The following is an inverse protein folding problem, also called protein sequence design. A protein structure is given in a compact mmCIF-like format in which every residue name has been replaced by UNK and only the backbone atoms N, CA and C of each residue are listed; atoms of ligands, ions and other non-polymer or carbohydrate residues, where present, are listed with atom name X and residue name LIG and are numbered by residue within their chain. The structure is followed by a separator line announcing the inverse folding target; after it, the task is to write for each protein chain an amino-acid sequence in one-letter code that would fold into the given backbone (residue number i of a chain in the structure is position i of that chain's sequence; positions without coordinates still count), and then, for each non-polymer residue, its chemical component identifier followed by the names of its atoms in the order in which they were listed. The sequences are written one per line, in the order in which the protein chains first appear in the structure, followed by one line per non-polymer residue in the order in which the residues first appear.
data_IF_937782796880
#
_entry.id   IF_937782796880
#
_cell.length_a   1.000
_cell.length_b   1.000
_cell.length_c   1.000
_cell.angle_alpha   90.00
_cell.angle_beta   90.00
_cell.angle_gamma   90.00
#
_symmetry.space_group_name_H-M   'P 1'
#
loop_
_entity.id
_entity.type
_entity.pdbx_description
1 polymer ?
#
# COMPACT_ATOMS: atom_id res chain seq x y z
N UNK A 1 0.91 24.80 17.12
CA UNK A 1 1.17 24.61 16.09
C UNK A 1 0.63 23.76 14.43
N UNK A 2 -0.11 24.75 13.71
CA UNK A 2 -0.39 24.79 12.41
C UNK A 2 0.07 23.06 12.05
N UNK A 3 -0.96 21.60 12.53
CA UNK A 3 -0.98 20.81 11.66
C UNK A 3 -1.32 20.87 10.69
N UNK A 4 -0.69 20.49 9.64
CA UNK A 4 -1.24 20.82 8.12
C UNK A 4 -2.18 19.41 7.91
N UNK A 5 -3.61 19.70 7.36
CA UNK A 5 -4.39 18.67 7.02
C UNK A 5 -3.80 18.56 5.98
N UNK A 6 -3.29 18.74 5.31
CA UNK A 6 -3.15 17.88 3.69
C UNK A 6 -2.66 16.58 3.91
N UNK A 7 -3.34 16.17 2.76
CA UNK A 7 -3.43 14.47 2.11
C UNK A 7 -1.83 13.83 1.44
N UNK A 8 -1.52 13.07 2.91
CA UNK A 8 0.10 12.78 2.77
C UNK A 8 0.77 13.08 3.66
N UNK A 9 0.65 14.06 4.25
CA UNK A 9 1.15 14.43 5.22
C UNK A 9 1.54 14.25 6.43
N UNK A 10 3.04 14.13 7.73
CA UNK A 10 2.86 13.08 8.85
C UNK A 10 1.88 13.07 9.64
N UNK A 11 0.82 14.20 10.29
CA UNK A 11 -0.43 13.92 10.83
C UNK A 11 -1.38 13.15 9.99
N UNK A 12 -1.70 13.54 8.65
CA UNK A 12 -2.67 12.65 8.06
C UNK A 12 -2.62 10.86 7.91
N UNK A 13 -0.97 11.05 7.62
CA UNK A 13 -0.47 8.97 8.22
C UNK A 13 -0.49 8.98 9.24
N UNK A 14 -0.51 9.55 10.19
CA UNK A 14 -0.58 9.27 11.95
C UNK A 14 -2.13 8.86 11.82
N UNK A 15 -2.63 9.55 11.50
CA UNK A 15 -4.17 9.75 11.73
C UNK A 15 -4.77 8.41 11.09
N UNK A 16 -4.14 8.33 9.81
CA UNK A 16 -4.88 6.84 9.28
C UNK A 16 -4.33 5.88 9.46
N UNK A 17 -3.18 5.76 10.44
CA UNK A 17 -2.55 4.28 10.72
C UNK A 17 -3.83 4.01 11.97
N UNK A 18 -3.98 5.01 12.45
CA UNK A 18 -4.66 4.89 13.63
C UNK A 18 -6.26 4.46 13.40
N UNK A 19 -7.03 5.01 12.25
CA UNK A 19 -8.04 4.21 12.08
C UNK A 19 -7.83 2.77 11.17
N UNK A 20 -6.77 2.59 10.76
CA UNK A 20 -6.89 1.10 10.37
C UNK A 20 -6.53 0.46 11.16
N UNK A 21 -5.70 0.81 12.48
CA UNK A 21 -5.68 -0.07 13.90
C UNK A 21 -7.08 -0.37 14.69
N UNK A 22 -7.94 0.82 14.25
CA UNK A 22 -9.27 0.74 14.97
C UNK A 22 -9.84 0.02 14.42
N UNK A 23 -10.31 0.11 13.17
CA UNK A 23 -10.92 -1.52 11.93
C UNK A 23 -10.14 -3.09 12.45
N UNK A 24 -8.52 -2.90 12.85
CA UNK A 24 -7.79 -4.23 12.74
C UNK A 24 -8.78 -4.75 14.36
N UNK A 25 -8.67 -3.38 15.00
CA UNK A 25 -9.80 -4.24 16.42
C UNK A 25 -10.73 -4.45 16.33
N UNK A 26 -11.20 -3.88 15.43
CA UNK A 26 -12.79 -4.19 15.06
C UNK A 26 -13.57 -5.84 14.63
N UNK A 27 -12.45 -5.59 13.49
CA UNK A 27 -12.85 -6.85 12.45
C UNK A 27 -11.66 -8.37 12.32
N UNK A 28 -10.89 -7.80 13.10
CA UNK A 28 -9.81 -8.92 13.40
C UNK A 28 -8.14 -7.88 12.41
N UNK A 29 -7.07 -9.03 12.55
CA UNK A 29 -6.10 -8.93 11.66
C UNK A 29 -6.77 -9.16 10.15
N UNK A 30 -5.88 -8.44 9.07
CA UNK A 30 -5.86 -8.37 8.04
C UNK A 30 -5.45 -10.13 7.75
N UNK A 31 -6.48 -10.92 6.53
CA UNK A 31 -5.71 -12.21 6.02
C UNK A 31 -4.94 -12.17 4.95
N UNK A 32 -5.36 -11.27 4.16
CA UNK A 32 -4.40 -10.94 2.80
C UNK A 32 -3.73 -9.44 2.89
N UNK A 33 -2.08 -9.30 2.36
CA UNK A 33 -1.67 -8.36 1.80
C UNK A 33 -1.25 -8.26 0.61
N UNK A 34 -1.96 -7.62 -0.46
CA UNK A 34 -1.98 -7.52 -2.17
C UNK A 34 -0.70 -6.33 -2.26
N UNK A 35 0.08 -6.16 -3.21
CA UNK A 35 0.77 -4.96 -3.94
C UNK A 35 0.56 -5.04 -5.40
N UNK A 36 0.06 -4.25 -6.07
CA UNK A 36 -0.33 -3.78 -7.62
C UNK A 36 0.31 -2.96 -7.91
N UNK A 37 1.46 -2.89 -9.01
CA UNK A 37 1.96 -2.17 -9.90
C UNK A 37 1.47 -2.14 -10.73
N UNK A 38 1.37 -0.56 -11.42
CA UNK A 38 0.87 -0.30 -12.70
C UNK A 38 2.24 -0.99 -13.92
N UNK A 39 1.40 -1.52 -14.72
CA UNK A 39 1.95 -1.87 -15.89
C UNK A 39 2.07 -0.84 -17.31
N UNK A 40 2.72 -0.37 -17.88
CA UNK A 40 3.03 0.98 -18.75
C UNK A 40 2.96 0.00 -20.14
N UNK A 41 2.89 -1.20 -20.48
CA UNK A 41 2.65 -1.99 -21.66
C UNK A 41 0.94 -2.39 -21.46
N UNK A 42 0.09 -1.95 -20.38
CA UNK A 42 -1.16 -2.26 -20.64
C UNK A 42 -1.66 -1.66 -21.98
N UNK A 43 -2.53 -2.23 -22.74
CA UNK A 43 -2.96 -1.84 -24.12
C UNK A 43 -3.73 -0.64 -24.19
N UNK A 44 -4.64 -0.36 -22.78
CA UNK A 44 -4.99 1.02 -22.42
C UNK A 44 -4.41 2.37 -22.73
N UNK A 45 -3.38 1.32 -21.86
CA UNK A 45 -1.61 2.81 -22.20
C UNK A 45 -1.44 2.98 -23.56
N UNK A 46 -1.07 1.85 -24.24
CA UNK A 46 -0.55 2.35 -25.65
C UNK A 46 -1.29 2.26 -26.38
N UNK A 47 -2.54 1.95 -26.36
CA UNK A 47 -3.49 2.79 -27.61
C UNK A 47 -3.64 4.26 -27.19
N UNK A 48 -2.95 5.24 -26.13
CA UNK A 48 -3.42 6.07 -26.22
C UNK A 48 -1.76 7.07 -26.59
N UNK A 49 -0.54 6.40 -27.35
CA UNK A 49 0.56 6.90 -27.46
C UNK A 49 0.07 7.58 -28.50
N UNK A 50 0.97 8.61 -29.14
CA UNK A 50 0.87 9.76 -30.84
C UNK A 50 2.00 9.79 -31.00
N UNK A 51 2.38 9.34 -31.97
CA UNK A 51 3.83 9.25 -32.73
C UNK A 51 4.80 8.30 -32.36
N UNK A 52 5.47 8.86 -31.78
CA UNK A 52 7.04 9.20 -31.06
C UNK A 52 6.83 8.77 -29.59
N UNK A 53 5.32 9.00 -28.87
CA UNK A 53 5.77 9.24 -27.48
C UNK A 53 6.07 7.62 -26.91
N UNK A 54 6.46 7.72 -25.57
CA UNK A 54 6.83 6.95 -24.32
C UNK A 54 5.88 6.78 -23.69
N UNK A 55 4.99 5.68 -22.66
CA UNK A 55 4.55 5.88 -21.43
C UNK A 55 4.93 6.64 -20.46
N UNK A 56 6.37 6.73 -20.46
CA UNK A 56 7.68 7.22 -20.07
C UNK A 56 6.61 8.74 -19.95
N UNK A 57 6.37 9.26 -21.06
CA UNK A 57 6.42 10.92 -21.41
C UNK A 57 4.90 11.13 -21.33
N UNK A 58 4.06 10.48 -20.36
CA UNK A 58 2.56 10.64 -20.21
C UNK A 58 1.96 10.17 -19.11
N UNK A 59 2.55 10.99 -18.15
CA UNK A 59 2.20 10.49 -16.57
C UNK A 59 0.48 10.84 -16.35
N UNK A 60 0.27 11.45 -17.40
CA UNK A 60 -1.64 11.55 -17.23
C UNK A 60 -2.13 10.56 -17.65
N UNK A 61 -2.24 9.68 -18.85
CA UNK A 61 -2.53 8.68 -18.97
C UNK A 61 -2.11 7.63 -18.10
N UNK A 62 -1.00 7.15 -17.67
CA UNK A 62 -0.65 6.12 -16.64
C UNK A 62 -1.45 6.07 -15.58
N UNK A 63 -1.36 7.33 -14.91
CA UNK A 63 -2.56 7.36 -13.83
C UNK A 63 -3.69 7.02 -13.99
N UNK A 64 -4.36 7.67 -15.18
CA UNK A 64 -6.10 7.53 -15.15
C UNK A 64 -6.13 5.55 -15.46
N UNK A 65 -5.09 5.54 -16.12
CA UNK A 65 -5.10 4.05 -16.60
C UNK A 65 -5.03 2.69 -15.38
N UNK A 66 -4.20 3.21 -14.67
CA UNK A 66 -4.10 2.75 -13.42
C UNK A 66 -4.78 2.87 -12.15
N UNK A 67 -5.78 3.80 -12.14
CA UNK A 67 -6.58 4.34 -11.37
C UNK A 67 -7.70 3.30 -11.58
N UNK A 68 -8.20 3.17 -12.70
CA UNK A 68 -9.04 2.32 -13.91
C UNK A 68 -9.11 1.02 -13.20
N UNK A 69 -7.30 0.52 -13.54
CA UNK A 69 -7.08 -0.89 -13.22
C UNK A 69 -7.72 -1.49 -12.09
N UNK A 70 -6.93 -0.40 -11.25
CA UNK A 70 -6.91 -0.33 -9.17
C UNK A 70 -8.67 -0.28 -9.05
N UNK A 71 -9.53 0.34 -9.62
CA UNK A 71 -11.29 0.19 -9.22
C UNK A 71 -11.44 -1.45 -9.73
N UNK A 72 -11.17 -1.29 -11.11
CA UNK A 72 -11.40 -3.33 -11.43
C UNK A 72 -11.24 -3.80 -10.48
N UNK A 73 -9.12 -4.21 -10.14
CA UNK A 73 -9.22 -4.76 -9.55
C UNK A 73 -9.67 -5.07 -7.45
N UNK A 74 -10.54 -3.83 -7.26
CA UNK A 74 -10.69 -3.86 -5.97
C UNK A 74 -12.32 -4.36 -6.63
N UNK A 75 -12.87 -3.98 -6.86
CA UNK A 75 -14.38 -4.70 -7.83
C UNK A 75 -14.39 -6.61 -7.80
N UNK A 76 -13.50 -6.27 -8.00
CA UNK A 76 -13.06 -7.98 -8.38
C UNK A 76 -12.93 -9.16 -6.97
N UNK A 77 -12.13 -8.23 -5.99
CA UNK A 77 -11.87 -8.46 -4.46
C UNK A 77 -13.01 -8.59 -4.06
N UNK A 78 -13.90 -7.41 -4.07
CA UNK A 78 -15.03 -7.16 -3.16
C UNK A 78 -16.34 -7.43 -3.51
N UNK A 79 -17.16 -7.45 -4.83
CA UNK A 79 -17.77 -8.08 -5.39
C UNK A 79 -18.11 -9.19 -6.02
N UNK A 80 -15.97 -9.61 -6.83
CA UNK A 80 -16.80 -10.87 -7.21
C UNK A 80 -16.02 -11.85 -6.46
N UNK A 81 -15.46 -12.13 -5.00
CA UNK A 81 -15.21 -13.15 -4.14
C UNK A 81 -14.21 -13.60 -4.01
N UNK A 82 -13.16 -13.02 -5.56
CA UNK A 82 -12.02 -13.76 -5.31
C UNK A 82 -11.22 -14.41 -4.60
N UNK A 83 -11.22 -13.86 -3.18
CA UNK A 83 -11.00 -14.75 -1.96
C UNK A 83 -11.90 -14.86 -0.93
N UNK A 84 -13.43 -15.11 -1.45
CA UNK A 84 -13.99 -14.81 -0.61
C UNK A 84 -14.77 -13.85 -0.53
N UNK A 85 -15.35 -13.50 0.40
CA UNK A 85 -16.47 -12.39 1.18
C UNK A 85 -15.26 -11.50 2.46
N UNK A 86 -15.25 -10.46 1.61
CA UNK A 86 -14.20 -8.90 2.31
C UNK A 86 -15.08 -8.35 3.08
N UNK A 87 -15.14 -8.39 4.29
CA UNK A 87 -15.35 -7.26 5.52
C UNK A 87 -15.24 -6.22 5.48
N UNK A 88 -13.47 -6.08 5.38
CA UNK A 88 -13.15 -4.70 5.08
C UNK A 88 -11.89 -4.68 4.52
N UNK A 89 -11.54 -3.45 3.80
CA UNK A 89 -10.29 -3.37 2.92
C UNK A 89 -9.61 -1.85 3.34
N UNK A 90 -7.92 -1.58 3.41
CA UNK A 90 -7.61 -0.75 3.48
C UNK A 90 -6.59 -0.53 2.33
N UNK A 91 -6.76 0.40 1.30
CA UNK A 91 -5.14 0.85 0.45
C UNK A 91 -4.52 2.32 0.57
N UNK A 92 -3.90 1.96 0.39
CA UNK A 92 -2.63 3.11 0.06
C UNK A 92 -2.08 3.12 -1.30
N UNK A 93 -1.47 4.01 -1.65
CA UNK A 93 -0.83 4.11 -3.33
C UNK A 93 0.26 4.99 -2.97
N UNK A 94 1.60 4.26 -3.37
CA UNK A 94 3.01 5.04 -3.19
C UNK A 94 3.52 5.35 -4.63
N UNK A 95 4.33 6.10 -4.71
CA UNK A 95 5.17 6.98 -5.68
C UNK A 95 6.26 6.06 -5.69
N UNK A 96 6.86 5.46 -6.51
CA UNK A 96 8.53 5.54 -6.01
C UNK A 96 9.26 6.49 -7.07
N UNK A 97 10.48 7.35 -6.77
CA UNK A 97 11.57 8.02 -7.35
C UNK A 97 10.80 7.79 -9.03
N UNK A 98 11.37 6.33 -9.38
CA UNK A 98 11.87 5.59 -10.85
C UNK A 98 10.61 4.84 -10.69
N UNK A 99 9.90 4.47 -9.88
CA UNK A 99 8.75 3.75 -10.14
C UNK A 99 7.42 4.50 -10.40
N UNK A 100 7.36 3.18 -11.25
CA UNK A 100 5.05 3.30 -11.64
C UNK A 100 4.26 3.28 -10.01
N UNK A 101 3.11 3.56 -10.39
CA UNK A 101 2.14 4.01 -9.37
C UNK A 101 2.13 2.37 -8.98
N UNK A 102 2.17 2.22 -7.53
CA UNK A 102 1.77 0.89 -6.75
C UNK A 102 0.66 1.34 -5.69
N UNK A 103 -0.41 0.08 -5.43
CA UNK A 103 -1.06 0.05 -4.34
C UNK A 103 -0.54 -1.00 -3.12
N UNK A 104 -0.65 -0.70 -1.90
CA UNK A 104 -0.95 -1.71 -1.09
C UNK A 104 -1.97 -1.90 -0.69
N UNK A 105 -2.58 -3.18 -0.61
CA UNK A 105 -3.91 -3.36 0.04
C UNK A 105 -3.49 -4.62 0.89
N UNK A 106 -4.55 -4.44 2.28
CA UNK A 106 -4.82 -5.05 3.40
C UNK A 106 -6.18 -5.44 3.03
N UNK A 107 -6.40 -6.73 2.81
CA UNK A 107 -7.96 -7.21 3.28
C UNK A 107 -8.19 -8.18 4.61
N UNK A 108 -9.52 -7.69 5.29
CA UNK A 108 -9.84 -8.75 6.16
C UNK A 108 -11.27 -9.48 5.59
N UNK A 109 -11.02 -10.75 5.75
CA UNK A 109 -12.05 -11.78 5.08
C UNK A 109 -13.21 -11.96 6.44
N UNK A 110 -14.15 -12.31 5.82
CA UNK A 110 -15.65 -13.28 6.94
C UNK A 110 -14.76 -14.20 7.69
N UNK A 111 -15.46 -14.75 8.45
CA UNK A 111 -15.39 -15.93 9.04
C UNK A 111 -15.51 -17.44 8.22
N UNK A 112 -16.10 -17.53 7.29
CA UNK A 112 -16.64 -18.25 6.08
C UNK A 112 -15.05 -18.64 5.37
N UNK A 113 -14.71 -17.74 4.59
CA UNK A 113 -13.48 -17.39 3.78
C UNK A 113 -12.46 -16.88 4.75
N UNK A 114 -12.08 -17.00 5.66
CA UNK A 114 -10.60 -18.09 6.34
C UNK A 114 -9.63 -18.56 5.87
N UNK A 115 -8.60 -18.10 5.35
CA UNK A 115 -7.63 -18.59 5.19
C UNK A 115 -7.01 -19.72 6.09
N UNK A 116 -7.07 -20.63 6.90
CA UNK A 116 -6.58 -21.72 7.86
C UNK A 116 -5.38 -22.61 7.39
N UNK A 117 -6.07 -22.86 6.58
CA UNK A 117 -4.89 -24.40 6.26
C UNK A 117 -4.29 -24.23 5.16
N UNK A 118 -2.94 -25.05 4.51
CA UNK A 118 -2.01 -24.89 3.86
C UNK A 118 -2.66 -24.86 2.47
N UNK A 119 -4.05 -25.88 2.64
CA UNK A 119 -4.46 -26.24 1.35
C UNK A 119 -5.55 -24.68 0.98
N UNK A 120 -6.00 -24.09 2.10
CA UNK A 120 -6.77 -22.68 1.86
C UNK A 120 -5.85 -21.82 1.01
N UNK A 121 -4.38 -21.77 1.38
CA UNK A 121 -3.26 -21.01 1.45
C UNK A 121 -2.92 -21.38 -0.25
N UNK A 122 -2.81 -22.46 -0.67
CA UNK A 122 -2.45 -23.25 -2.42
C UNK A 122 -3.60 -22.34 -3.07
N UNK A 123 -5.22 -22.57 -2.71
CA UNK A 123 -5.94 -22.05 -3.40
C UNK A 123 -5.84 -20.41 -3.70
N UNK A 124 -5.22 -20.02 -3.11
CA UNK A 124 -5.24 -18.48 -3.18
C UNK A 124 -3.86 -17.79 -4.02
N UNK A 125 -2.45 -18.21 -3.62
CA UNK A 125 -1.72 -18.25 -3.72
C UNK A 125 -0.74 -19.45 -3.88
N UNK A 126 0.12 -18.91 -5.45
CA UNK A 126 0.91 -19.67 -5.84
C UNK A 126 2.19 -18.84 -6.11
N UNK A 127 3.69 -19.58 -5.87
CA UNK A 127 5.02 -19.17 -5.98
C UNK A 127 5.35 -19.81 -6.99
N UNK A 128 5.23 -20.57 -7.61
CA UNK A 128 5.48 -21.44 -8.94
C UNK A 128 5.53 -20.95 -10.15
N UNK A 129 6.62 -21.21 -10.93
CA UNK A 129 5.72 -21.10 -12.63
C UNK A 129 5.09 -22.44 -13.04
N UNK A 130 4.32 -21.33 -14.03
CA UNK A 130 3.12 -22.26 -14.14
C UNK A 130 3.71 -23.32 -15.36
N UNK A 131 2.98 -24.50 -15.64
CA UNK A 131 4.06 -25.25 -16.82
C UNK A 131 3.07 -24.56 -18.05
N UNK A 132 4.13 -24.47 -18.70
CA UNK A 132 3.71 -23.76 -19.96
C UNK A 132 3.20 -24.26 -21.49
N UNK A 133 3.10 -25.96 -21.05
CA UNK A 133 2.14 -26.79 -21.97
C UNK A 133 0.83 -26.57 -21.97
N UNK A 134 0.12 -26.37 -20.41
CA UNK A 134 -0.93 -26.00 -19.99
C UNK A 134 -1.79 -24.96 -19.99
N UNK A 135 -0.71 -23.31 -19.54
CA UNK A 135 -0.91 -22.57 -18.97
C UNK A 135 0.11 -21.08 -19.68
N UNK A 136 -0.10 -21.20 -20.75
CA UNK A 136 1.46 -20.71 -21.58
C UNK A 136 1.26 -19.10 -21.77
N UNK A 137 -0.23 -18.53 -21.49
CA UNK A 137 -0.37 -17.00 -21.42
C UNK A 137 -0.05 -16.78 -19.86
N UNK A 138 -0.14 -17.74 -18.62
CA UNK A 138 0.07 -17.16 -17.12
C UNK A 138 1.52 -17.51 -17.31
N UNK A 139 2.46 -18.69 -18.02
CA UNK A 139 3.90 -18.67 -17.39
C UNK A 139 4.80 -17.54 -18.46
N UNK A 140 4.03 -16.92 -19.37
CA UNK A 140 4.42 -14.83 -20.07
C UNK A 140 4.19 -14.90 -18.98
N UNK A 141 3.45 -14.35 -18.15
CA UNK A 141 3.12 -13.21 -17.25
C UNK A 141 3.94 -13.34 -15.87
N UNK A 142 4.30 -14.67 -15.63
CA UNK A 142 4.76 -14.57 -14.42
C UNK A 142 6.59 -14.74 -14.41
N UNK A 143 6.72 -14.55 -15.96
CA UNK A 143 8.39 -14.97 -16.14
C UNK A 143 8.52 -13.56 -16.82
N UNK A 144 8.06 -12.83 -17.08
CA UNK A 144 7.74 -11.17 -16.98
C UNK A 144 7.75 -10.36 -16.30
N UNK A 145 6.54 -10.70 -15.20
CA UNK A 145 6.08 -9.70 -14.18
C UNK A 145 6.53 -10.15 -12.90
N UNK A 146 6.14 -11.36 -12.81
CA UNK A 146 6.72 -12.13 -11.07
C UNK A 146 8.21 -12.99 -10.67
N UNK A 147 9.02 -12.95 -11.68
CA UNK A 147 10.40 -13.38 -11.26
C UNK A 147 10.82 -12.22 -10.61
N UNK A 148 11.35 -12.45 -9.22
CA UNK A 148 12.35 -11.24 -8.56
C UNK A 148 13.16 -11.00 -9.06
N UNK A 149 14.16 -10.10 -9.55
CA UNK A 149 15.41 -9.45 -10.44
C UNK A 149 16.19 -10.65 -9.94
N UNK A 150 17.28 -11.20 -10.77
CA UNK A 150 18.69 -11.82 -10.04
C UNK A 150 19.17 -10.33 -9.16
N UNK A 151 20.03 -11.05 -7.88
CA UNK A 151 20.14 -10.67 -7.01
C UNK A 151 21.19 -11.36 -6.42
N UNK A 152 21.46 -11.00 -4.91
CA UNK A 152 22.78 -12.38 -4.46
C UNK A 152 24.05 -12.22 -5.27
N UNK A 153 24.42 -13.34 -5.38
CA UNK A 153 26.08 -13.59 -6.20
C UNK A 153 25.59 -13.00 -7.72
N UNK A 154 24.51 -13.28 -8.02
CA UNK A 154 24.27 -13.26 -9.70
C UNK A 154 23.79 -11.29 -10.21
N UNK A 155 23.98 -10.83 -9.58
CA UNK A 155 23.85 -9.49 -9.18
C UNK A 155 23.95 -8.36 -7.69
N UNK A 156 25.25 -8.30 -7.79
CA UNK A 156 25.47 -7.52 -6.33
C UNK A 156 24.91 -5.75 -6.09
N UNK A 157 24.90 -5.29 -7.39
CA UNK A 157 24.09 -3.99 -7.75
C UNK A 157 22.52 -3.99 -7.88
N UNK A 158 21.58 -4.86 -7.34
CA UNK A 158 20.23 -5.19 -7.39
C UNK A 158 19.94 -4.63 -6.53
N UNK A 159 19.23 -3.49 -6.65
CA UNK A 159 18.08 -2.42 -5.35
C UNK A 159 18.02 -3.04 -4.54
N UNK A 160 17.21 -4.09 -4.40
CA UNK A 160 17.18 -4.63 -3.06
C UNK A 160 18.23 -5.76 -2.52
N UNK A 161 19.67 -5.33 -2.71
CA UNK A 161 20.92 -5.69 -1.95
C UNK A 161 20.86 -4.74 -0.86
N UNK A 162 21.32 -5.38 0.13
CA UNK A 162 21.74 -4.54 1.55
C UNK A 162 22.58 -5.66 2.42
N UNK A 163 23.87 -4.97 2.53
CA UNK A 163 24.70 -5.79 3.33
C UNK A 163 25.58 -7.11 2.88
N UNK A 164 25.06 -6.98 1.60
CA UNK A 164 25.52 -8.10 0.68
C UNK A 164 24.40 -9.60 0.34
N UNK A 165 23.34 -8.90 1.01
CA UNK A 165 21.94 -10.32 1.13
C UNK A 165 21.06 -9.13 0.30
N UNK A 166 20.55 -10.37 -0.33
CA UNK A 166 19.35 -9.78 -0.56
C UNK A 166 18.30 -9.56 0.46
N UNK A 167 17.54 -8.27 0.40
CA UNK A 167 16.34 -8.10 1.96
C UNK A 167 15.31 -8.77 1.96
N UNK A 168 14.96 -8.81 0.38
CA UNK A 168 13.98 -9.96 0.36
C UNK A 168 14.31 -11.50 0.71
N UNK A 169 14.99 -12.12 1.03
CA UNK A 169 15.48 -12.94 1.03
C UNK A 169 15.28 -14.18 -0.14
N UNK A 170 15.88 -13.77 -1.31
CA UNK A 170 15.90 -14.08 -2.74
C UNK A 170 17.25 -14.76 -2.82
N UNK A 171 17.74 -16.04 -3.47
CA UNK A 171 16.48 -16.80 -3.41
C UNK A 171 15.68 -17.25 -2.49
N UNK A 172 14.61 -18.03 -2.59
CA UNK A 172 13.80 -18.54 -1.67
C UNK A 172 14.70 -20.25 -1.42
N UNK A 173 14.23 -21.18 -0.78
CA UNK A 173 14.39 -22.44 -0.35
C UNK A 173 12.99 -22.96 -1.40
N UNK A 174 13.59 -23.72 -1.85
CA UNK A 174 12.51 -25.06 -2.29
C UNK A 174 11.71 -25.87 -1.27
N UNK A 175 10.54 -25.85 -1.40
CA UNK A 175 9.72 -26.93 -0.82
C UNK A 175 8.54 -27.07 -1.53
N UNK A 176 8.42 -28.46 -1.08
CA UNK A 176 7.51 -29.31 -1.40
C UNK A 176 6.33 -29.44 -1.33
N UNK A 177 5.89 -28.81 0.06
CA UNK A 177 4.57 -28.46 0.40
C UNK A 177 4.38 -27.13 1.00
N UNK A 178 3.19 -26.22 1.20
CA UNK A 178 3.31 -25.20 1.75
C UNK A 178 3.61 -25.26 3.61
N UNK A 179 4.00 -24.69 3.98
CA UNK A 179 4.57 -24.37 5.77
C UNK A 179 3.97 -23.31 6.32
N UNK A 180 3.22 -23.77 7.35
CA UNK A 180 2.68 -22.42 7.92
C UNK A 180 3.31 -21.81 9.19
N UNK A 181 3.87 -20.79 8.60
CA UNK A 181 4.57 -19.80 9.93
C UNK A 181 4.01 -18.72 10.96
N UNK A 182 4.22 -19.28 12.01
CA UNK A 182 3.48 -19.06 13.21
C UNK A 182 4.26 -17.49 13.81
N UNK A 183 5.21 -16.83 12.79
CA UNK A 183 5.57 -15.68 13.30
C UNK A 183 5.58 -14.49 11.92
N UNK A 184 5.47 -15.13 10.52
CA UNK A 184 5.83 -14.61 9.77
C UNK A 184 4.77 -14.75 8.21
N UNK A 185 5.43 -14.74 7.05
CA UNK A 185 4.32 -14.86 6.09
C UNK A 185 4.48 -16.81 5.99
N UNK A 186 3.73 -17.56 5.46
CA UNK A 186 3.95 -19.08 4.85
C UNK A 186 4.80 -19.19 4.08
N UNK A 187 5.91 -20.13 4.26
CA UNK A 187 6.07 -20.61 3.56
C UNK A 187 5.80 -21.16 2.25
N UNK A 188 5.86 -20.70 1.12
CA UNK A 188 5.09 -21.34 0.08
C UNK A 188 5.93 -22.33 -0.83
N UNK A 189 5.04 -23.21 -1.46
CA UNK A 189 5.44 -24.45 -2.14
C UNK A 189 6.19 -23.77 -3.23
N UNK A 190 7.51 -24.41 -3.83
CA UNK A 190 8.17 -23.95 -4.24
C UNK A 190 9.26 -25.20 -5.14
N UNK A 191 8.46 -26.44 -5.29
CA UNK A 191 8.71 -27.13 -6.02
C UNK A 191 10.20 -26.73 -7.05
N UNK A 192 11.45 -28.20 -6.98
CA UNK A 192 12.13 -27.93 -8.08
C UNK A 192 11.73 -28.46 -8.95
N UNK A 193 11.76 -27.74 -9.93
CA UNK A 193 11.52 -27.96 -11.53
C UNK A 193 12.91 -27.63 -12.44
N UNK A 194 12.53 -28.02 -13.75
CA UNK A 194 13.92 -27.73 -14.81
C UNK A 194 13.90 -26.09 -14.69
N UNK A 195 15.02 -25.31 -14.53
CA UNK A 195 14.95 -24.23 -14.44
C UNK A 195 14.69 -23.21 -16.31
N UNK A 196 13.92 -22.48 -16.24
CA UNK A 196 13.56 -21.78 -17.35
C UNK A 196 14.37 -20.30 -17.49
N UNK A 197 14.71 -19.84 -19.17
CA UNK A 197 15.49 -18.86 -19.56
C UNK A 197 14.67 -17.67 -19.33
N UNK A 198 15.07 -16.29 -18.50
CA UNK A 198 14.07 -15.69 -18.53
C UNK A 198 15.43 -14.31 -18.59
N UNK A 199 15.32 -13.68 -20.03
CA UNK A 199 16.51 -12.96 -20.71
C UNK A 199 17.92 -13.70 -20.54
N UNK A 200 18.92 -13.57 -19.91
CA UNK A 200 20.01 -13.66 -19.62
C UNK A 200 20.51 -15.21 -18.55
N UNK A 201 19.06 -15.30 -17.74
CA UNK A 201 19.40 -15.82 -16.60
C UNK A 201 18.49 -16.94 -16.61
N UNK A 202 19.05 -18.27 -16.06
CA UNK A 202 18.13 -19.48 -15.67
C UNK A 202 17.36 -19.02 -14.58
N UNK A 203 16.41 -19.33 -14.38
CA UNK A 203 15.61 -18.78 -12.99
C UNK A 203 14.22 -20.41 -13.35
N UNK A 204 14.26 -20.06 -11.81
CA UNK A 204 13.59 -21.52 -11.03
C UNK A 204 12.16 -20.92 -9.87
N UNK A 205 11.77 -21.92 -9.68
CA UNK A 205 10.39 -21.15 -8.62
C UNK A 205 11.04 -20.64 -7.32
N UNK A 206 12.53 -20.46 -7.19
CA UNK A 206 12.82 -19.92 -5.98
C UNK A 206 13.11 -18.59 -5.99
N UNK A 207 12.74 -17.87 -7.22
CA UNK A 207 12.85 -16.43 -7.54
C UNK A 207 11.55 -16.27 -7.52
N UNK A 208 10.52 -16.82 -8.13
CA UNK A 208 9.27 -16.57 -7.75
C UNK A 208 8.39 -15.79 -6.91
N UNK A 209 7.96 -14.67 -7.18
CA UNK A 209 6.93 -13.35 -6.07
C UNK A 209 5.67 -14.35 -6.03
N UNK A 210 5.37 -14.26 -4.97
CA UNK A 210 3.64 -15.10 -4.58
C UNK A 210 2.76 -14.49 -5.60
N UNK A 211 1.45 -15.00 -6.07
CA UNK A 211 0.93 -14.16 -6.81
C UNK A 211 -0.32 -15.15 -6.83
N UNK A 212 -1.72 -14.36 -6.98
CA UNK A 212 -3.30 -15.39 -7.39
C UNK A 212 -3.43 -15.12 -8.67
N UNK A 213 -3.18 -16.68 -9.13
CA UNK A 213 -3.37 -16.75 -10.61
C UNK A 213 -4.54 -15.86 -11.35
N UNK A 214 -5.50 -15.87 -11.02
CA UNK A 214 -6.64 -15.68 -11.82
C UNK A 214 -6.68 -13.76 -11.65
N UNK A 215 -5.71 -12.98 -10.66
CA UNK A 215 -5.62 -11.64 -10.84
C UNK A 215 -4.23 -11.26 -11.45
N UNK A 216 -3.65 -12.37 -11.69
CA UNK A 216 -2.10 -12.03 -12.59
C UNK A 216 -2.56 -12.28 -14.05
N UNK A 217 -4.03 -13.46 -14.26
CA UNK A 217 -4.19 -13.53 -15.79
C UNK A 217 -5.13 -12.31 -16.05
N UNK A 218 -5.82 -11.79 -15.53
CA UNK A 218 -6.52 -10.62 -16.08
C UNK A 218 -5.97 -9.16 -15.64
N UNK A 219 -5.41 -9.02 -15.04
CA UNK A 219 -4.68 -7.43 -14.76
C UNK A 219 -3.29 -7.22 -15.48
N UNK A 220 -2.59 -8.77 -15.86
CA UNK A 220 -1.12 -8.49 -16.54
C UNK A 220 -0.22 -7.48 -16.00
N UNK A 221 -0.20 -8.08 -14.82
CA UNK A 221 0.81 -6.65 -13.99
C UNK A 221 1.37 -7.03 -12.82
N UNK A 222 2.59 -6.66 -12.13
CA UNK A 222 3.33 -7.49 -11.26
C UNK A 222 2.13 -7.34 -9.69
N UNK A 223 1.52 -8.38 -9.39
CA UNK A 223 0.58 -8.48 -8.47
C UNK A 223 1.17 -9.50 -7.44
N UNK A 224 1.66 -8.94 -6.32
CA UNK A 224 1.97 -9.96 -5.23
C UNK A 224 1.00 -9.97 -4.48
N UNK A 225 0.58 -11.34 -3.91
CA UNK A 225 -0.04 -11.67 -2.76
C UNK A 225 0.45 -12.57 -1.41
N UNK A 226 0.37 -11.88 -0.36
CA UNK A 226 0.90 -12.80 0.83
C UNK A 226 -0.10 -12.46 1.79
N UNK A 227 -0.20 -14.03 2.25
CA UNK A 227 -1.17 -14.78 3.67
C UNK A 227 -0.55 -13.74 4.92
N UNK A 228 -1.51 -13.12 5.83
CA UNK A 228 -1.01 -12.12 6.74
C UNK A 228 -1.13 -13.21 7.80
N UNK A 229 -0.30 -14.00 8.62
CA UNK A 229 -0.28 -14.50 9.56
C UNK A 229 -0.38 -13.37 11.36
N UNK A 230 0.53 -12.40 10.89
CA UNK A 230 0.26 -11.27 12.52
C UNK A 230 0.28 -9.91 11.75
N UNK A 231 -0.70 -9.01 13.15
CA UNK A 231 -0.58 -7.87 12.18
C UNK A 231 0.40 -6.65 12.43
N UNK A 232 1.46 -7.42 12.13
CA UNK A 232 2.66 -6.98 11.55
C UNK A 232 2.56 -6.30 10.37
N UNK A 233 2.02 -6.86 9.30
CA UNK A 233 1.59 -6.72 8.08
C UNK A 233 0.68 -5.12 8.20
N UNK A 234 0.06 -4.66 9.09
CA UNK A 234 -0.46 -3.06 9.31
C UNK A 234 0.65 -2.67 9.54
N UNK A 235 1.53 -2.66 10.51
CA UNK A 235 2.85 -1.77 10.68
C UNK A 235 4.11 -1.79 9.20
N UNK A 236 3.56 -2.70 8.33
CA UNK A 236 4.48 -2.95 6.87
C UNK A 236 3.52 -2.32 6.02
N UNK A 237 1.85 -2.26 5.93
CA UNK A 237 1.74 -1.22 5.23
C UNK A 237 1.79 0.07 5.64
N UNK A 238 2.14 0.49 6.40
CA UNK A 238 2.27 1.85 6.99
C UNK A 238 3.74 2.19 7.14
N UNK A 239 4.69 1.07 6.99
CA UNK A 239 6.04 1.86 7.11
C UNK A 239 6.07 1.50 6.13
N UNK A 240 5.23 2.12 4.38
CA UNK A 240 5.94 2.49 3.11
C UNK A 240 5.62 4.23 3.36
N UNK A 241 3.83 4.00 3.76
CA UNK A 241 3.17 5.40 3.98
C UNK A 241 4.02 6.12 4.96
N UNK A 242 4.70 5.75 5.70
CA UNK A 242 5.63 6.30 7.04
C UNK A 242 7.13 6.60 6.40
N UNK A 243 7.83 6.03 5.30
CA UNK A 243 9.51 6.34 4.96
C UNK A 243 9.27 7.64 4.56
N UNK A 244 8.56 8.63 5.01
CA UNK A 244 8.35 10.13 4.27
C UNK A 244 8.44 9.96 3.20
N UNK A 245 7.94 10.96 2.25
CA UNK A 245 8.51 11.66 1.15
C UNK A 245 9.46 12.15 0.95
N UNK A 246 10.56 11.75 -0.10
CA UNK A 246 11.67 12.46 -0.52
C UNK A 246 12.00 13.82 -0.19
N UNK A 247 12.84 14.08 0.75
CA UNK A 247 12.93 15.57 0.53
C UNK A 247 14.22 16.14 0.42
N UNK A 248 14.52 17.19 -0.13
CA UNK A 248 15.63 17.95 0.02
C UNK A 248 15.59 19.66 0.56
N UNK A 249 16.35 19.51 1.24
CA UNK A 249 17.08 20.54 2.31
C UNK A 249 17.57 21.81 0.65
N UNK A 250 16.89 22.76 0.88
CA UNK A 250 17.50 23.96 -0.14
C UNK A 250 17.92 25.40 0.79
N UNK A 251 18.95 25.51 0.34
CA UNK A 251 19.52 26.54 1.04
C UNK A 251 19.04 27.75 0.22
N UNK A 252 18.19 28.89 0.51
CA UNK A 252 17.90 30.02 -0.49
C UNK A 252 18.97 31.16 0.41
N UNK A 253 20.13 31.99 -0.38
CA UNK A 253 20.97 32.94 -0.23
C UNK A 253 20.15 33.99 -0.78
N UNK A 254 20.19 35.18 0.02
CA UNK A 254 20.40 36.73 -1.28
C UNK A 254 21.71 37.24 -1.27
N UNK A 255 21.86 37.33 -1.81
CA UNK A 255 23.07 38.39 -2.77
C UNK A 255 22.76 39.83 -1.58
N UNK A 256 24.04 39.73 -0.92
CA UNK A 256 24.20 41.39 -0.40
C UNK A 256 23.84 41.30 1.03
N UNK A 257 23.35 40.43 1.70
CA UNK A 257 22.89 40.84 3.20
C UNK A 257 23.98 40.02 4.27
N UNK A 258 24.78 40.56 4.95
CA UNK A 258 25.48 40.32 5.34
C UNK A 258 24.99 39.81 7.03
N UNK A 259 23.72 40.04 7.52
CA UNK A 259 23.27 39.17 8.97
C UNK A 259 22.94 38.00 8.33
N UNK A 260 24.02 36.69 8.76
CA UNK A 260 23.57 35.23 8.44
C UNK A 260 22.93 34.73 9.40
N UNK A 261 21.86 34.48 9.60
CA UNK A 261 21.34 33.57 10.32
C UNK A 261 20.88 31.87 9.40
N UNK A 262 22.16 31.41 9.59
CA UNK A 262 22.52 29.83 9.16
C UNK A 262 21.52 29.39 9.75
N UNK A 263 20.93 29.16 10.94
CA UNK A 263 19.40 28.74 11.56
C UNK A 263 18.11 28.94 10.66
N UNK A 264 18.20 29.86 10.41
CA UNK A 264 16.86 30.57 9.48
C UNK A 264 16.79 30.47 7.42
N UNK A 265 17.61 30.31 6.88
CA UNK A 265 17.42 30.25 5.92
C UNK A 265 17.46 29.28 4.92
N UNK A 266 16.93 27.63 5.16
CA UNK A 266 16.22 26.34 4.81
C UNK A 266 15.02 26.63 4.28
N UNK A 267 14.87 26.13 3.03
CA UNK A 267 12.95 25.19 2.95
C UNK A 267 12.94 23.92 2.69
N UNK A 268 12.54 23.15 3.39
CA UNK A 268 12.29 21.69 3.31
C UNK A 268 11.28 21.85 2.15
N UNK A 269 11.67 20.97 1.02
CA UNK A 269 10.98 20.72 -0.11
C UNK A 269 11.18 19.38 -0.41
N UNK A 270 9.75 18.92 -0.46
CA UNK A 270 8.81 17.33 -0.67
C UNK A 270 9.43 17.33 -2.21
N UNK A 271 9.80 16.68 -2.93
CA UNK A 271 9.94 15.83 -4.13
C UNK A 271 8.36 15.06 -4.20
N UNK A 272 7.73 16.18 -5.24
CA UNK A 272 6.80 15.06 -6.08
C UNK A 272 7.03 14.44 -7.58
N UNK A 273 6.50 13.64 -7.51
CA UNK A 273 7.51 12.76 -9.10
C UNK A 273 6.32 13.43 -9.77
N UNK A 274 6.08 13.77 -11.63
CA UNK A 274 5.05 13.55 -12.28
C UNK A 274 4.25 12.86 -12.36
N UNK A 275 3.93 11.27 -11.56
CA UNK A 275 2.77 10.97 -11.68
C UNK A 275 2.30 10.99 -10.61
N UNK A 276 2.87 11.24 -9.47
CA UNK A 276 1.89 11.53 -8.01
C UNK A 276 1.25 13.18 -8.08
N UNK A 277 2.12 13.91 -8.73
CA UNK A 277 1.52 15.21 -9.01
C UNK A 277 0.23 15.32 -10.31
N UNK A 278 0.48 14.31 -10.81
CA UNK A 278 -1.27 14.10 -11.37
C UNK A 278 -2.05 13.67 -11.18
N UNK A 279 -1.95 12.61 -10.39
CA UNK A 279 -2.54 12.04 -9.36
C UNK A 279 -3.12 12.85 -8.65
N UNK A 280 -2.71 13.87 -7.56
CA UNK A 280 -3.17 15.01 -7.04
C UNK A 280 -4.13 15.89 -7.93
N UNK A 281 -3.40 16.34 -8.92
CA UNK A 281 -4.16 17.01 -10.00
C UNK A 281 -5.81 16.25 -10.57
N UNK A 282 -5.67 15.31 -10.53
CA UNK A 282 -7.34 14.13 -10.67
C UNK A 282 -8.06 14.42 -9.41
N UNK A 283 -7.48 14.73 -8.31
CA UNK A 283 -7.73 14.49 -7.19
C UNK A 283 -8.40 13.15 -6.72
N UNK A 284 -7.54 12.15 -7.12
CA UNK A 284 -7.45 10.91 -6.65
C UNK A 284 -7.22 10.51 -5.14
N UNK A 285 -8.04 9.57 -5.00
CA UNK A 285 -7.46 9.34 -2.99
C UNK A 285 -5.95 8.09 -2.62
N UNK A 286 -4.79 9.29 -2.35
CA UNK A 286 -4.01 8.42 -1.90
C UNK A 286 -4.06 7.07 -1.07
N UNK A 287 -5.29 7.30 -0.41
CA UNK A 287 -5.32 6.44 0.12
C UNK A 287 -6.83 6.00 0.65
N UNK A 288 -7.21 4.89 1.24
CA UNK A 288 -8.68 4.39 1.40
C UNK A 288 -8.83 3.62 2.21
N UNK A 289 -10.33 3.76 3.39
CA UNK A 289 -10.70 2.71 3.84
C UNK A 289 -11.88 2.12 3.88
N UNK A 290 -12.15 1.10 3.64
CA UNK A 290 -13.83 0.39 3.45
C UNK A 290 -15.39 1.01 4.72
N UNK A 291 -13.98 0.71 5.82
CA UNK A 291 -15.19 1.88 6.67
C UNK A 291 -14.36 3.22 7.18
N UNK A 292 -16.17 4.17 7.32
CA UNK A 292 -15.62 4.99 8.13
C UNK A 292 -15.30 5.17 9.67
N UNK A 293 -14.29 5.14 9.87
CA UNK A 293 -13.66 5.94 11.67
C UNK A 293 -13.88 7.35 11.93
N UNK A 294 -15.00 7.40 12.73
CA UNK A 294 -14.75 8.40 13.70
C UNK A 294 -14.40 8.56 15.03
N UNK A 295 -13.87 9.71 14.93
CA UNK A 295 -12.72 9.80 16.38
C UNK A 295 -13.62 10.75 17.06
N UNK A 296 -13.69 9.91 18.36
CA UNK A 296 -14.27 10.60 19.77
C UNK A 296 -13.27 12.02 20.44
N UNK A 297 -13.69 12.90 20.66
CA UNK A 297 -12.97 14.29 21.11
C UNK A 297 -12.77 13.52 22.70
N UNK A 298 -11.67 12.88 23.40
CA UNK A 298 -11.90 12.27 24.73
C UNK A 298 -11.21 12.98 25.23
N UNK A 299 -12.00 13.40 26.30
CA UNK A 299 -11.71 14.49 27.53
C UNK A 299 -12.21 13.42 29.26
N UNK A 300 -11.58 14.64 29.99
CA UNK A 300 -11.82 14.05 31.60
C UNK A 300 -13.33 14.91 31.47
N UNK A 301 -14.20 14.40 32.59
CA UNK A 301 -15.52 15.35 32.70
C UNK A 301 -14.95 16.54 33.24
N UNK A 302 -15.89 17.73 32.90
CA UNK A 302 -15.76 18.75 32.29
C UNK A 302 -14.35 19.28 31.96
N UNK A 303 -13.55 18.53 31.93
CA UNK A 303 -12.15 18.96 30.84
C UNK A 303 -12.34 19.11 29.36
N UNK A 304 -13.52 19.41 28.18
CA UNK A 304 -13.49 19.10 27.40
C UNK A 304 -12.77 20.56 26.56
N UNK A 305 -12.21 20.47 25.58
CA UNK A 305 -11.35 21.71 25.00
C UNK A 305 -12.27 22.70 24.39
N UNK A 306 -12.08 23.80 24.51
CA UNK A 306 -12.87 25.13 24.07
C UNK A 306 -11.85 25.94 23.41
N UNK A 307 -12.52 25.91 22.08
CA UNK A 307 -11.60 27.24 21.13
C UNK A 307 -12.96 28.37 21.73
N UNK A 308 -12.19 29.46 21.77
CA UNK A 308 -12.52 30.84 22.24
C UNK A 308 -11.21 31.79 21.38
N UNK A 309 -11.68 32.94 20.96
CA UNK A 309 -11.12 33.97 20.43
C UNK A 309 -10.71 35.05 21.78
N UNK A 310 -9.48 35.35 21.66
CA UNK A 310 -9.24 36.13 22.76
C UNK A 310 -9.86 37.66 23.18
N UNK A 311 -10.30 37.47 24.92
CA UNK A 311 -11.46 38.13 24.97
C UNK A 311 -12.41 37.87 24.69
N UNK A 312 -13.00 36.44 24.48
CA UNK A 312 -14.33 36.04 24.83
C UNK A 312 -14.62 34.34 25.34
N UNK A 313 -13.59 34.53 26.25
CA UNK A 313 -13.46 33.19 26.96
C UNK A 313 -14.33 33.26 27.67
N UNK A 314 -15.54 34.16 28.31
CA UNK A 314 -16.52 33.85 29.09
C UNK A 314 -17.78 33.05 28.24
N UNK A 315 -18.45 33.92 27.16
CA UNK A 315 -18.72 33.26 26.50
C UNK A 315 -18.53 32.34 25.73
N UNK A 316 -17.27 31.53 25.54
CA UNK A 316 -16.90 30.74 25.40
C UNK A 316 -17.43 29.53 25.86
N UNK A 317 -17.02 29.63 26.91
CA UNK A 317 -17.63 28.53 28.44
C UNK A 317 -18.53 28.22 28.29
N UNK A 318 -19.81 29.32 28.17
CA UNK A 318 -21.45 29.34 28.53
C UNK A 318 -21.90 28.82 27.26
N UNK A 319 -21.27 28.55 25.88
CA UNK A 319 -21.40 27.66 24.74
C UNK A 319 -20.97 26.53 25.08
N UNK A 320 -19.81 26.35 25.40
CA UNK A 320 -19.63 24.90 25.90
C UNK A 320 -19.92 24.31 26.82
N UNK A 321 -20.62 24.99 27.82
CA UNK A 321 -21.87 23.70 28.71
C UNK A 321 -22.98 23.42 28.36
N UNK A 322 -23.48 24.34 26.88
CA UNK A 322 -24.89 24.12 26.50
C UNK A 322 -23.67 22.88 25.14
N UNK A 323 -22.63 22.38 24.76
CA UNK A 323 -22.69 22.14 23.70
C UNK A 323 -22.05 20.63 23.66
N UNK A 324 -22.55 19.42 23.23
CA UNK A 324 -22.04 18.03 23.52
C UNK A 324 -21.42 17.61 22.57
N UNK A 325 -19.76 17.35 23.11
CA UNK A 325 -18.84 16.66 22.61
C UNK A 325 -19.05 15.70 21.64
N UNK A 326 -18.53 15.20 21.03
CA UNK A 326 -18.61 13.91 19.96
C UNK A 326 -18.81 12.35 21.17
N UNK A 327 -17.83 12.92 22.03
CA UNK A 327 -18.25 11.49 23.24
C UNK A 327 -18.74 11.66 24.05
N UNK A 328 -19.62 12.93 24.73
CA UNK A 328 -20.63 12.94 25.89
C UNK A 328 -22.18 12.64 24.56
N UNK A 329 -21.97 13.23 23.38
CA UNK A 329 -22.81 12.24 22.81
C UNK A 329 -23.18 11.11 22.12
N UNK A 330 -21.68 10.49 22.01
CA UNK A 330 -21.74 9.15 21.89
C UNK A 330 -22.40 7.87 23.44
N UNK A 331 -21.69 8.43 24.65
CA UNK A 331 -22.68 8.39 25.98
C UNK A 331 -23.51 8.03 25.62
N UNK A 332 -24.39 9.64 25.58
CA UNK A 332 -25.77 9.35 25.90
C UNK A 332 -27.04 8.35 24.76
N UNK A 333 -25.74 8.23 23.35
CA UNK A 333 -26.50 7.19 22.56
C UNK A 333 -26.28 6.18 22.94
N UNK A 334 -24.88 5.74 23.60
CA UNK A 334 -25.30 4.17 24.27
C UNK A 334 -26.10 3.85 25.70
N UNK A 335 -26.93 5.00 26.09
CA UNK A 335 -27.70 4.57 27.09
C UNK A 335 -28.96 3.95 26.60
N UNK A 336 -29.12 4.73 25.66
CA UNK A 336 -30.72 4.65 24.23
C UNK A 336 -30.91 3.07 23.51
N UNK A 337 -29.56 2.87 22.88
CA UNK A 337 -28.92 2.46 22.10
C UNK A 337 -27.62 1.35 22.60
N UNK A 338 -28.20 -0.02 23.30
CA UNK A 338 -27.27 -0.62 24.15
C UNK A 338 -26.09 -1.40 22.97
#
# INVERSE_FOLDING_TARGET
MNKSELNGSPHNMQQNYQDAMAMVRKFGKPDLFLTFTCNPSWFDVLNCMEGVQRPEDRPDIIIRVFNMKLKELLEDICKHGIFGTVLTYIYVIEFQKRGLPHAHILLTLDSESKIRTKDDIDKFVSAELPDPCTYLRLFQIVTKCMVHGPCGTININSPCMRDGQCCKSFPKQFKDVTEENVNGYPIYRRRATEPVQVGKYSIDNRWVVPYNLWLLKKCNAHINVEVCASVKSVKYLYKYVYKGHDAALVKIQKEGALDHDEILSFVEGRYVSALEAMWRLNEFNLSHKSHTVVRLAVHLPQQQPIVYQDGQEAQAIERAALRKTTLTSWFELSKNDP
#
